data_IF_047765405280
#
_entry.id   IF_047765405280
#
_cell.length_a   1.000
_cell.length_b   1.000
_cell.length_c   1.000
_cell.angle_alpha   90.00
_cell.angle_beta   90.00
_cell.angle_gamma   90.00
#
_symmetry.space_group_name_H-M   'P 1'
#
loop_
_entity.id
_entity.type
_entity.pdbx_description
1 polymer ?
#
# COMPACT_ATOMS: atom_id res chain seq x y z
N UNK A 1 -7.15 17.78 -18.65
CA UNK A 1 -6.13 17.39 -18.67
C UNK A 1 -6.44 16.05 -17.90
N UNK A 2 -5.38 14.29 -18.34
CA UNK A 2 -5.93 13.60 -17.67
C UNK A 2 -5.16 13.62 -16.06
N UNK A 3 -6.08 12.92 -15.07
CA UNK A 3 -5.36 13.06 -13.76
C UNK A 3 -4.54 12.73 -13.61
N UNK A 4 -4.17 11.35 -14.34
CA UNK A 4 -2.91 10.44 -14.77
C UNK A 4 -1.63 11.53 -15.28
N UNK A 5 -1.81 12.94 -16.00
CA UNK A 5 -0.83 13.29 -16.29
C UNK A 5 -0.05 14.28 -15.41
N UNK A 6 -1.30 15.13 -14.24
CA UNK A 6 -1.22 15.92 -13.68
C UNK A 6 -0.42 15.22 -12.07
N UNK A 7 -0.70 13.45 -12.26
CA UNK A 7 -0.12 12.62 -11.15
C UNK A 7 1.44 12.41 -11.24
N UNK A 8 1.83 12.36 -12.81
CA UNK A 8 3.31 12.28 -13.23
C UNK A 8 3.86 13.48 -13.34
N UNK A 9 3.32 14.34 -13.46
CA UNK A 9 3.84 15.92 -13.59
C UNK A 9 4.42 16.26 -11.46
N UNK A 10 3.55 15.87 -11.04
CA UNK A 10 3.52 16.07 -9.52
C UNK A 10 4.81 15.27 -8.80
N UNK A 11 4.52 13.94 -9.32
CA UNK A 11 5.68 12.90 -8.94
C UNK A 11 6.93 13.35 -9.23
N UNK A 12 7.18 13.56 -10.80
CA UNK A 12 8.42 14.21 -11.12
C UNK A 12 8.68 15.62 -10.82
N UNK A 13 8.16 16.10 -10.17
CA UNK A 13 8.78 17.31 -9.29
C UNK A 13 9.60 17.12 -8.30
N UNK A 14 8.90 16.08 -7.47
CA UNK A 14 9.54 15.35 -5.98
C UNK A 14 10.99 15.90 -5.91
N UNK A 15 11.62 15.97 -5.31
CA UNK A 15 13.33 16.31 -5.00
C UNK A 15 13.70 14.89 -4.74
N UNK A 16 14.63 14.49 -5.37
CA UNK A 16 15.39 12.82 -5.60
C UNK A 16 15.71 12.39 -3.85
N UNK A 17 16.12 13.24 -2.81
CA UNK A 17 16.26 13.34 -1.34
C UNK A 17 14.72 12.53 -0.92
N UNK A 18 14.37 12.75 -1.04
CA UNK A 18 12.85 11.56 -0.63
C UNK A 18 12.81 10.25 -0.50
N UNK A 19 13.56 9.90 -1.51
CA UNK A 19 13.45 8.39 -1.49
C UNK A 19 14.62 8.06 -0.49
N UNK A 20 15.26 8.69 -0.37
CA UNK A 20 16.26 8.62 1.43
C UNK A 20 15.52 8.52 2.39
N UNK A 21 13.88 8.66 2.55
CA UNK A 21 13.12 8.60 3.82
C UNK A 21 12.01 8.43 3.63
N UNK A 22 11.43 7.14 4.69
CA UNK A 22 9.68 6.43 4.48
C UNK A 22 9.48 7.74 4.69
N UNK A 23 9.62 8.25 5.74
CA UNK A 23 8.17 9.72 6.32
C UNK A 23 8.16 10.57 4.73
N UNK A 24 9.40 10.76 4.18
CA UNK A 24 9.10 11.86 3.02
C UNK A 24 8.28 11.47 2.27
N UNK A 25 8.99 10.35 1.68
CA UNK A 25 7.97 9.66 0.54
C UNK A 25 6.04 9.11 1.49
N UNK A 26 6.26 9.26 2.57
CA UNK A 26 4.60 8.37 3.37
C UNK A 26 3.85 10.15 3.11
N UNK A 27 4.38 11.10 2.84
CA UNK A 27 3.91 12.59 2.98
C UNK A 27 3.45 13.21 1.50
N UNK A 28 4.70 12.77 0.62
CA UNK A 28 4.16 12.99 -1.00
C UNK A 28 3.06 12.04 -0.95
N UNK A 29 3.46 10.87 -1.13
CA UNK A 29 1.97 10.03 -1.17
C UNK A 29 1.27 10.55 -0.57
N UNK A 30 0.68 10.49 0.21
CA UNK A 30 -0.24 10.93 0.98
C UNK A 30 -1.04 12.55 0.56
N UNK A 31 -0.14 13.38 -0.31
CA UNK A 31 -0.55 14.50 -1.09
C UNK A 31 -1.11 13.84 -2.35
N UNK A 32 -0.05 12.71 -2.84
CA UNK A 32 -0.76 12.33 -4.20
C UNK A 32 -1.92 11.38 -4.45
N UNK A 33 -2.05 10.72 -3.33
CA UNK A 33 -3.55 10.30 -3.28
C UNK A 33 -4.95 10.74 -3.79
N UNK A 34 -5.38 12.15 -3.44
CA UNK A 34 -6.29 12.99 -4.52
C UNK A 34 -6.09 13.63 -5.89
N UNK A 35 -4.67 13.39 -6.37
CA UNK A 35 -4.46 13.60 -7.76
C UNK A 35 -5.42 12.48 -8.39
N UNK A 36 -5.91 12.71 -9.34
CA UNK A 36 -7.10 12.31 -10.50
C UNK A 36 -8.04 11.61 -9.81
N UNK A 37 -8.32 11.94 -8.80
CA UNK A 37 -9.68 11.26 -7.69
C UNK A 37 -10.52 12.37 -8.79
N UNK A 38 -11.76 11.63 -9.56
CA UNK A 38 -12.48 12.72 -10.58
C UNK A 38 -13.58 12.77 -9.55
N UNK A 39 -13.47 14.41 -9.71
CA UNK A 39 -14.72 15.25 -9.56
C UNK A 39 -15.82 14.81 -8.67
N UNK A 40 -16.65 13.70 -9.28
CA UNK A 40 -18.22 13.38 -8.87
C UNK A 40 -17.71 12.04 -7.57
N UNK A 41 -17.06 11.84 -6.84
CA UNK A 41 -16.87 11.71 -6.02
C UNK A 41 -17.40 11.98 -4.51
N UNK A 42 -18.69 11.24 -4.01
CA UNK A 42 -19.31 11.46 -2.82
C UNK A 42 -18.66 11.39 -1.84
N UNK A 43 -17.47 12.42 -1.76
CA UNK A 43 -17.25 13.34 -0.31
C UNK A 43 -17.40 12.19 0.85
N UNK A 44 -19.03 12.77 1.21
CA UNK A 44 -19.88 12.47 2.50
C UNK A 44 -20.16 11.29 2.36
N UNK A 45 -20.24 10.43 1.21
CA UNK A 45 -20.47 8.75 1.15
C UNK A 45 -19.17 8.10 1.58
N UNK A 46 -18.35 8.55 1.05
CA UNK A 46 -16.77 7.99 0.90
C UNK A 46 -16.21 8.03 2.65
N UNK A 47 -16.76 9.18 3.31
CA UNK A 47 -15.76 9.48 4.53
C UNK A 47 -16.85 8.37 5.37
N UNK A 48 -18.40 7.91 5.41
CA UNK A 48 -19.26 7.47 5.98
C UNK A 48 -18.64 6.40 6.10
N UNK A 49 -18.42 5.71 4.95
CA UNK A 49 -18.16 4.05 4.39
C UNK A 49 -17.03 3.54 5.60
N UNK A 50 -16.01 4.74 4.77
CA UNK A 50 -14.66 4.45 5.48
C UNK A 50 -14.44 4.54 6.81
N UNK A 51 -15.01 4.98 7.78
CA UNK A 51 -15.49 5.45 9.67
C UNK A 51 -16.26 3.94 10.01
N UNK A 52 -16.96 3.28 8.76
CA UNK A 52 -17.77 2.34 9.51
C UNK A 52 -16.65 1.22 8.90
N UNK A 53 -15.53 1.08 8.63
CA UNK A 53 -14.73 0.09 8.54
C UNK A 53 -13.76 0.06 8.99
N UNK A 54 -13.04 0.90 9.73
CA UNK A 54 -12.28 1.02 10.59
C UNK A 54 -11.15 1.86 10.28
N UNK A 55 -10.88 2.25 8.64
CA UNK A 55 -9.96 3.28 8.17
C UNK A 55 -9.97 4.53 8.79
N UNK A 56 -8.65 4.97 8.77
CA UNK A 56 -8.99 5.97 9.45
C UNK A 56 -8.65 7.85 8.65
N UNK A 57 -8.59 7.17 7.25
CA UNK A 57 -9.28 8.12 5.68
C UNK A 57 -9.41 7.22 4.73
N UNK A 58 -10.44 7.38 4.02
CA UNK A 58 -10.44 7.54 2.63
C UNK A 58 -10.95 8.51 1.41
N UNK A 59 -9.94 8.55 0.51
CA UNK A 59 -10.05 9.72 -0.08
C UNK A 59 -10.69 9.61 -1.76
N UNK A 60 -10.50 8.21 -2.10
CA UNK A 60 -11.63 7.47 -3.09
C UNK A 60 -10.76 7.74 -4.28
N UNK A 61 -9.09 7.01 -4.10
CA UNK A 61 -7.94 6.97 -5.59
C UNK A 61 -8.18 6.19 -6.19
N UNK A 62 -8.62 5.99 -7.32
CA UNK A 62 -8.63 4.86 -8.15
C UNK A 62 -7.66 3.92 -8.45
N UNK A 63 -7.66 2.67 -8.34
CA UNK A 63 -6.69 1.75 -8.37
C UNK A 63 -5.30 2.33 -9.46
N UNK A 64 -5.82 2.59 -10.60
CA UNK A 64 -4.73 2.88 -11.83
C UNK A 64 -4.29 3.87 -11.34
N UNK A 65 -4.29 4.74 -10.21
CA UNK A 65 -3.19 5.99 -9.48
C UNK A 65 -2.92 5.62 -8.96
N UNK A 66 -3.55 4.51 -7.82
CA UNK A 66 -2.35 4.05 -6.53
C UNK A 66 -0.99 3.10 -7.49
N UNK A 67 -1.71 1.77 -8.37
CA UNK A 67 -0.36 1.41 -9.52
C UNK A 67 0.53 2.67 -10.09
N UNK A 68 0.26 3.46 -10.61
CA UNK A 68 1.18 4.85 -10.60
C UNK A 68 1.99 5.06 -9.61
N UNK A 69 1.65 5.05 -8.69
CA UNK A 69 2.20 5.56 -7.34
C UNK A 69 3.35 4.87 -6.87
N UNK A 70 2.70 3.23 -6.56
CA UNK A 70 3.77 1.87 -6.70
C UNK A 70 4.96 2.04 -7.56
N UNK A 71 4.54 1.86 -9.05
CA UNK A 71 5.16 2.06 -10.13
C UNK A 71 6.53 3.35 -9.69
N UNK A 72 6.11 4.18 -9.64
CA UNK A 72 7.15 5.43 -9.62
C UNK A 72 7.97 4.81 -8.36
N UNK A 73 7.15 4.76 -6.89
CA UNK A 73 8.03 4.68 -5.70
C UNK A 73 9.09 3.27 -5.87
N UNK A 74 8.76 2.25 -6.80
CA UNK A 74 9.37 1.08 -7.41
C UNK A 74 10.84 1.74 -7.93
N UNK A 75 10.59 2.17 -8.83
CA UNK A 75 11.81 2.81 -9.87
C UNK A 75 12.59 3.76 -9.55
N UNK A 76 12.08 4.50 -8.55
CA UNK A 76 12.89 5.05 -7.75
C UNK A 76 13.66 4.94 -6.67
N UNK A 77 13.62 4.06 -6.17
CA UNK A 77 14.05 3.52 -4.76
C UNK A 77 15.41 3.58 -5.13
N UNK A 78 15.99 2.49 -6.29
CA UNK A 78 17.30 2.15 -7.13
C UNK A 78 17.81 1.05 -5.87
N UNK A 79 19.06 1.65 -5.16
CA UNK A 79 19.71 0.91 -3.51
C UNK A 79 18.69 1.28 -2.85
N UNK A 80 17.95 1.89 -2.32
CA UNK A 80 17.16 2.62 -0.97
C UNK A 80 16.08 1.31 -0.62
N UNK A 81 16.15 -0.23 -1.01
CA UNK A 81 14.88 -0.95 -1.12
C UNK A 81 14.07 -1.27 0.36
N UNK A 82 15.28 -0.93 1.56
CA UNK A 82 15.10 -0.83 2.63
C UNK A 82 14.14 0.46 3.29
N UNK A 83 13.89 1.67 2.38
CA UNK A 83 13.27 2.54 2.69
C UNK A 83 11.82 2.18 2.65
N UNK A 84 11.47 1.59 0.97
CA UNK A 84 10.19 1.18 0.86
C UNK A 84 9.47 0.16 1.78
N UNK A 85 10.53 -0.72 2.70
CA UNK A 85 9.87 -1.85 3.18
C UNK A 85 9.48 -0.81 4.53
N UNK A 86 10.16 0.42 4.83
CA UNK A 86 10.08 0.81 6.16
C UNK A 86 8.51 1.88 6.05
N UNK A 87 8.42 2.34 4.10
CA UNK A 87 7.41 3.02 4.10
C UNK A 87 5.88 1.82 4.03
N UNK A 88 6.21 1.02 3.85
CA UNK A 88 5.17 -0.29 3.32
C UNK A 88 4.47 -0.15 4.77
N UNK A 89 5.34 -0.75 5.95
CA UNK A 89 4.71 -0.86 7.23
C UNK A 89 4.20 0.56 7.70
N UNK A 90 4.87 1.79 7.69
CA UNK A 90 4.17 3.04 7.92
C UNK A 90 3.25 3.24 7.69
N UNK A 91 2.73 2.72 6.01
CA UNK A 91 1.45 3.13 5.48
C UNK A 91 0.40 1.91 5.86
N UNK A 92 0.69 0.52 6.01
CA UNK A 92 0.16 -0.01 7.01
C UNK A 92 -0.47 0.80 8.16
N UNK A 93 0.33 1.19 9.18
CA UNK A 93 -0.05 1.56 10.81
C UNK A 93 -0.74 2.43 10.27
N UNK A 94 -0.39 3.69 9.37
CA UNK A 94 -1.43 4.88 9.67
C UNK A 94 -2.40 4.50 9.30
N UNK A 95 -3.16 3.38 8.08
CA UNK A 95 -4.19 2.60 8.40
C UNK A 95 -5.50 3.46 7.56
N UNK A 96 -5.21 4.17 6.65
CA UNK A 96 -6.05 4.69 5.84
C UNK A 96 -6.08 4.00 4.52
N UNK A 97 -7.44 3.82 3.31
CA UNK A 97 -7.76 2.73 2.94
C UNK A 97 -6.96 2.83 1.68
N UNK A 98 -6.30 3.92 1.47
CA UNK A 98 -5.59 4.12 0.39
C UNK A 98 -3.86 3.95 0.64
N UNK A 99 -3.33 3.56 2.13
CA UNK A 99 -2.55 3.23 2.29
C UNK A 99 -2.17 1.62 2.73
N UNK A 100 -3.29 1.31 3.29
CA UNK A 100 -3.43 -0.10 2.98
C UNK A 100 -3.54 -0.67 1.50
N UNK A 101 -4.02 -0.41 0.79
CA UNK A 101 -3.77 -0.29 -0.58
C UNK A 101 -2.71 -0.56 -1.33
N UNK A 102 -2.03 0.96 -1.23
CA UNK A 102 -0.31 1.09 -1.58
C UNK A 102 0.34 -0.12 -0.77
N UNK A 103 0.06 -0.34 0.40
CA UNK A 103 1.01 -1.48 1.03
C UNK A 103 1.06 -2.78 0.65
N UNK A 104 -0.25 -3.16 0.62
CA UNK A 104 -0.60 -4.24 -0.33
C UNK A 104 0.13 -4.34 -1.88
N UNK A 105 0.17 -3.30 -2.87
CA UNK A 105 1.41 -3.33 -3.97
C UNK A 105 2.33 -2.76 -3.51
N UNK A 106 2.61 -2.65 -2.91
CA UNK A 106 4.37 -2.45 -2.05
C UNK A 106 4.74 -4.05 -1.82
N UNK A 107 4.12 -4.74 -0.77
CA UNK A 107 4.00 -5.76 -0.77
C UNK A 107 4.56 -7.24 -1.58
N UNK A 108 3.71 -7.32 -2.00
CA UNK A 108 3.45 -8.00 -3.65
C UNK A 108 4.17 -7.99 -4.52
N UNK A 109 5.06 -6.51 -4.85
CA UNK A 109 6.31 -6.01 -5.65
C UNK A 109 7.62 -5.83 -5.44
N UNK A 110 7.95 -6.21 -4.39
CA UNK A 110 9.44 -5.70 -3.46
C UNK A 110 9.88 -7.02 -3.55
N UNK A 111 11.24 -6.64 -3.88
CA UNK A 111 12.31 -8.43 -4.17
C UNK A 111 12.60 -8.80 -2.79
N UNK A 112 11.31 -9.62 -2.65
CA UNK A 112 11.28 -10.79 -1.48
C UNK A 112 12.89 -11.84 -0.90
N UNK A 113 13.20 -11.86 -2.30
CA UNK A 113 14.08 -13.05 -2.47
C UNK A 113 15.82 -12.43 -2.39
N UNK A 114 15.90 -11.27 -2.57
CA UNK A 114 16.95 -10.27 -2.21
C UNK A 114 16.85 -9.82 -0.57
N UNK A 115 15.77 -9.77 -0.76
CA UNK A 115 15.70 -9.54 1.34
C UNK A 115 15.02 -10.70 1.97
N UNK A 116 15.44 -11.77 1.52
CA UNK A 116 15.46 -13.21 2.31
C UNK A 116 13.99 -13.13 3.29
N UNK A 117 12.97 -12.68 2.57
CA UNK A 117 11.84 -12.41 3.50
C UNK A 117 10.70 -13.13 2.11
N UNK A 118 9.59 -13.57 2.99
CA UNK A 118 8.01 -14.03 2.41
C UNK A 118 6.97 -12.84 2.63
N UNK A 119 6.18 -12.78 1.53
CA UNK A 119 5.40 -11.68 1.74
C UNK A 119 4.23 -12.40 2.71
N UNK A 120 3.71 -13.64 2.95
CA UNK A 120 2.72 -14.01 3.58
C UNK A 120 3.25 -14.11 4.86
N UNK A 121 4.48 -13.98 5.22
CA UNK A 121 4.81 -14.16 6.55
C UNK A 121 4.87 -12.51 7.45
N UNK A 122 5.09 -11.51 5.70
CA UNK A 122 4.79 -10.09 6.43
C UNK A 122 3.78 -10.00 6.29
N UNK A 123 2.89 -10.70 5.70
CA UNK A 123 1.50 -9.84 5.93
C UNK A 123 1.02 -10.44 7.24
N UNK A 124 1.13 -11.80 7.37
CA UNK A 124 0.54 -12.10 9.07
C UNK A 124 1.34 -11.32 10.62
N UNK A 125 2.20 -11.07 9.84
CA UNK A 125 2.91 -9.71 10.69
C UNK A 125 2.39 -8.41 10.96
N UNK A 126 1.80 -8.05 9.78
CA UNK A 126 0.81 -6.66 9.85
C UNK A 126 0.23 -6.62 10.14
N UNK A 127 -1.08 -8.15 10.36
CA UNK A 127 -2.60 -8.07 10.81
C UNK A 127 -2.44 -7.23 12.37
N UNK A 128 -3.59 -6.41 11.97
CA UNK A 128 -3.49 -5.94 14.07
C UNK A 128 -4.75 -6.96 14.31
N UNK A 129 -5.02 -6.73 15.46
CA UNK A 129 -6.29 -7.51 16.23
C UNK A 129 -7.69 -7.78 15.29
N UNK A 130 -7.90 -6.13 14.88
CA UNK A 130 -9.05 -6.28 14.26
C UNK A 130 -8.77 -5.65 12.52
N UNK A 131 -8.84 -6.25 11.97
CA UNK A 131 -8.55 -5.51 10.27
C UNK A 131 -9.82 -5.63 9.39
N UNK A 132 -10.10 -4.72 8.59
CA UNK A 132 -11.46 -5.10 7.65
C UNK A 132 -10.86 -5.99 6.84
N UNK A 133 -11.61 -6.23 6.56
CA UNK A 133 -12.31 -8.02 5.59
C UNK A 133 -11.73 -7.62 4.63
N UNK A 134 -12.14 -6.53 3.37
CA UNK A 134 -11.45 -5.85 1.90
C UNK A 134 -9.93 -5.79 2.59
N UNK A 135 -9.79 -5.29 3.53
CA UNK A 135 -8.01 -4.96 3.27
C UNK A 135 -7.17 -5.94 3.17
N UNK A 136 -7.57 -7.34 3.85
CA UNK A 136 -6.84 -8.61 3.90
C UNK A 136 -7.14 -9.14 2.60
N UNK A 137 -8.53 -9.03 1.46
CA UNK A 137 -8.88 -9.30 0.60
C UNK A 137 -7.97 -9.13 -0.43
N UNK A 138 -7.83 -7.52 -0.49
CA UNK A 138 -7.08 -6.92 -1.45
C UNK A 138 -5.22 -7.14 -1.19
N UNK A 139 -4.87 -7.53 0.31
CA UNK A 139 -3.68 -7.98 0.35
C UNK A 139 -3.05 -8.97 -0.45
N UNK A 140 -4.04 -9.86 -0.10
CA UNK A 140 -3.80 -11.46 -0.60
C UNK A 140 -4.38 -11.64 -1.69
N UNK A 141 -4.91 -10.78 -2.61
CA UNK A 141 -5.46 -10.57 -4.23
C UNK A 141 -4.00 -9.88 -4.98
N UNK A 142 -3.21 -8.42 -4.65
CA UNK A 142 -2.53 -8.41 -4.87
C UNK A 142 -0.92 -9.69 -4.71
N UNK A 143 -0.75 -9.76 -3.88
CA UNK A 143 0.55 -11.08 -3.69
C UNK A 143 -0.10 -12.19 -4.62
N UNK A 144 -1.19 -12.95 -4.68
CA UNK A 144 -1.48 -14.08 -5.75
C UNK A 144 -0.83 -13.07 -7.27
N UNK A 145 -1.47 -12.07 -7.58
CA UNK A 145 -1.57 -11.08 -8.90
C UNK A 145 -0.07 -11.13 -9.34
N UNK A 146 0.93 -10.85 -8.27
CA UNK A 146 2.24 -11.12 -8.60
C UNK A 146 3.03 -11.65 -9.14
N UNK A 147 2.39 -13.29 -8.96
CA UNK A 147 2.90 -14.25 -9.03
C UNK A 147 3.44 -15.35 -8.37
N UNK A 148 3.10 -14.82 -6.83
CA UNK A 148 3.75 -15.31 -5.64
C UNK A 148 2.63 -16.57 -5.72
N UNK A 149 3.44 -17.85 -4.93
CA UNK A 149 2.68 -19.06 -4.75
C UNK A 149 1.67 -18.43 -3.17
N UNK A 150 0.56 -19.75 -3.18
CA UNK A 150 0.16 -19.61 -2.10
C UNK A 150 0.58 -19.84 -0.54
N UNK A 151 0.55 -19.03 0.42
CA UNK A 151 1.14 -19.52 1.79
C UNK A 151 1.20 -20.99 1.94
N UNK A 152 2.56 -21.66 2.71
CA UNK A 152 2.47 -23.17 2.80
C UNK A 152 1.38 -23.55 3.88
N UNK A 153 0.91 -25.36 4.32
CA UNK A 153 0.41 -25.55 4.97
C UNK A 153 1.20 -25.11 6.20
N UNK A 154 2.23 -24.97 6.98
CA UNK A 154 2.68 -24.85 8.28
C UNK A 154 2.62 -23.19 8.61
N UNK A 155 2.46 -22.29 7.57
CA UNK A 155 1.52 -20.94 7.62
C UNK A 155 0.73 -20.77 8.01
N UNK A 156 -0.22 -21.74 7.01
CA UNK A 156 -1.58 -21.81 7.66
C UNK A 156 -2.31 -22.85 9.11
N UNK A 157 -1.60 -23.40 9.30
CA UNK A 157 -1.46 -24.29 10.51
C UNK A 157 -0.70 -23.18 11.92
N UNK A 158 0.21 -22.22 11.83
CA UNK A 158 0.44 -21.27 12.58
C UNK A 158 -0.63 -20.18 12.86
N UNK A 159 -1.52 -19.87 11.73
CA UNK A 159 -2.00 -18.60 11.73
C UNK A 159 -3.43 -19.04 12.37
N UNK A 160 -3.98 -20.56 12.12
CA UNK A 160 -4.94 -21.11 12.82
C UNK A 160 -4.72 -21.07 14.17
N UNK A 161 -3.55 -21.54 14.97
CA UNK A 161 -3.12 -21.07 16.14
C UNK A 161 -3.02 -20.51 17.19
N UNK A 162 -3.75 -19.18 16.50
CA UNK A 162 -3.74 -17.74 17.03
C UNK A 162 -2.86 -17.19 17.37
N UNK A 163 -2.51 -16.05 17.35
CA UNK A 163 -1.20 -15.32 18.18
C UNK A 163 -1.19 -15.70 19.64
N UNK A 164 -0.33 -16.53 19.83
CA UNK A 164 0.31 -16.62 21.65
C UNK A 164 0.46 -15.49 22.42
#
# INVERSE_FOLDING_TARGET
MSGVLVLDEFLESQPKRVHKSHRKLARVVREAYPIGVPALIMKSSTDRLGASAGYSFHLGTPDDILRRIASWLITHAKSNQDVLWRLMRELWSRHGREDVALSALLLANLDHQAAGTDPWDILSSLINTKEPADALLLSIEEVLRAGHGGPSNVQYRSWCSGRR
#
